data_IF_490329921369
#
_entry.id   IF_490329921369
#
_cell.length_a   1.000
_cell.length_b   1.000
_cell.length_c   1.000
_cell.angle_alpha   90.00
_cell.angle_beta   90.00
_cell.angle_gamma   90.00
#
_symmetry.space_group_name_H-M   'P 1'
#
loop_
_entity.id
_entity.type
_entity.pdbx_description
1 polymer ?
#
# COMPACT_ATOMS: atom_id res chain seq x y z
N UNK A 1 -10.96 23.19 -36.21
CA UNK A 1 -10.37 22.86 -34.43
C UNK A 1 -10.16 21.32 -34.97
N UNK A 2 -8.59 21.50 -35.28
CA UNK A 2 -7.80 20.24 -35.32
C UNK A 2 -8.13 19.06 -33.92
N UNK A 3 -8.84 18.42 -33.89
CA UNK A 3 -8.60 17.08 -33.17
C UNK A 3 -6.98 16.78 -33.32
N UNK A 4 -6.04 16.73 -32.29
CA UNK A 4 -5.17 16.16 -32.10
C UNK A 4 -5.25 15.11 -32.08
N UNK A 5 -4.48 13.82 -32.99
CA UNK A 5 -4.84 12.49 -32.85
C UNK A 5 -4.01 12.36 -32.24
N UNK A 6 -5.15 11.30 -31.18
CA UNK A 6 -4.20 10.35 -29.74
C UNK A 6 -3.29 9.51 -30.54
N UNK A 7 -1.75 9.80 -30.76
CA UNK A 7 -1.04 8.32 -31.07
C UNK A 7 -0.74 7.32 -30.65
N UNK A 8 -1.28 6.33 -31.36
CA UNK A 8 -1.54 5.21 -30.49
C UNK A 8 0.18 4.57 -29.91
N UNK A 9 -0.31 4.51 -28.39
CA UNK A 9 0.63 3.62 -27.56
C UNK A 9 1.70 3.14 -28.33
N UNK A 10 2.81 2.77 -28.45
CA UNK A 10 3.75 1.63 -29.21
C UNK A 10 3.60 0.52 -28.32
N UNK A 11 3.64 -0.42 -28.54
CA UNK A 11 3.51 -1.73 -27.89
C UNK A 11 4.93 -1.54 -27.19
N UNK A 12 4.75 -2.27 -26.27
CA UNK A 12 5.55 -1.67 -25.25
C UNK A 12 5.67 -0.55 -24.29
N UNK A 13 5.37 0.64 -24.99
CA UNK A 13 5.29 1.79 -24.20
C UNK A 13 4.07 1.94 -22.87
N UNK A 14 4.91 0.98 -21.42
CA UNK A 14 3.53 1.05 -20.34
C UNK A 14 4.23 1.97 -19.57
N UNK A 15 5.18 3.03 -19.57
CA UNK A 15 5.34 4.25 -18.77
C UNK A 15 5.04 5.93 -19.59
N UNK A 16 4.55 7.13 -18.26
CA UNK A 16 4.62 8.04 -19.14
C UNK A 16 5.66 8.43 -19.89
N UNK A 17 6.65 8.63 -19.06
CA UNK A 17 8.32 8.59 -19.42
C UNK A 17 8.18 7.92 -21.44
N UNK A 18 7.18 6.99 -21.39
CA UNK A 18 7.80 6.41 -22.89
C UNK A 18 7.84 4.48 -22.37
N UNK A 19 9.45 4.32 -23.44
CA UNK A 19 10.23 3.24 -22.99
C UNK A 19 10.60 3.00 -21.55
N UNK A 20 10.90 3.95 -21.19
CA UNK A 20 11.73 4.02 -20.22
C UNK A 20 11.02 5.23 -18.52
N UNK A 21 10.66 4.42 -17.41
CA UNK A 21 9.99 5.67 -16.52
C UNK A 21 10.84 6.11 -16.10
N UNK A 22 10.29 7.34 -15.93
CA UNK A 22 10.37 8.92 -15.05
C UNK A 22 9.65 8.81 -13.75
N UNK A 23 9.61 10.04 -13.26
CA UNK A 23 9.73 10.73 -11.95
C UNK A 23 7.86 10.99 -11.95
N UNK A 24 7.75 11.23 -12.83
CA UNK A 24 6.24 11.22 -12.54
C UNK A 24 5.37 10.06 -13.04
N UNK A 25 6.05 8.73 -13.56
CA UNK A 25 6.02 6.94 -13.25
C UNK A 25 5.75 6.86 -11.69
N UNK A 26 7.06 7.41 -11.19
CA UNK A 26 6.92 7.72 -9.67
C UNK A 26 5.78 7.83 -9.03
N UNK A 27 5.37 8.60 -9.11
CA UNK A 27 3.82 9.27 -8.31
C UNK A 27 2.60 8.66 -8.77
N UNK A 28 2.60 8.31 -9.96
CA UNK A 28 1.82 7.54 -10.55
C UNK A 28 1.27 5.99 -10.24
N UNK A 29 2.25 5.67 -10.19
CA UNK A 29 2.66 3.96 -9.94
C UNK A 29 2.45 3.77 -8.46
N UNK A 30 2.50 4.73 -7.06
CA UNK A 30 2.30 4.42 -5.99
C UNK A 30 0.96 4.80 -5.71
N UNK A 31 0.38 5.67 -6.75
CA UNK A 31 -1.25 6.22 -6.75
C UNK A 31 -2.02 5.02 -7.05
N UNK A 32 -1.37 4.41 -8.40
CA UNK A 32 -2.27 2.89 -8.73
C UNK A 32 -2.17 2.27 -8.10
N UNK A 33 -0.81 1.68 -7.14
CA UNK A 33 -0.96 0.67 -6.68
C UNK A 33 -1.66 0.80 -5.15
N UNK A 34 -2.02 1.87 -4.86
CA UNK A 34 -2.72 1.99 -3.67
C UNK A 34 -4.19 2.27 -4.16
N UNK A 35 -4.88 2.76 -5.31
CA UNK A 35 -6.21 2.26 -5.65
C UNK A 35 -6.67 1.08 -5.97
N UNK A 36 -5.17 0.26 -6.55
CA UNK A 36 -5.87 -1.38 -7.08
C UNK A 36 -6.23 -2.08 -5.41
N UNK A 37 -4.99 -1.81 -4.77
CA UNK A 37 -5.55 -2.77 -3.38
C UNK A 37 -6.53 -2.34 -2.73
N UNK A 38 -7.01 -0.81 -2.66
CA UNK A 38 -7.96 0.04 -2.16
C UNK A 38 -8.97 -0.88 -2.65
N UNK A 39 -9.65 -0.80 -4.19
CA UNK A 39 -10.31 -1.37 -4.81
C UNK A 39 -11.03 -2.45 -4.46
N UNK A 40 -9.50 -3.78 -4.87
CA UNK A 40 -9.64 -5.50 -5.02
C UNK A 40 -9.91 -5.59 -3.67
N UNK A 41 -9.49 -4.76 -2.30
CA UNK A 41 -9.69 -5.52 -0.98
C UNK A 41 -11.62 -4.74 -0.88
N UNK A 42 -12.67 -4.17 -1.42
CA UNK A 42 -13.14 -3.58 -1.39
C UNK A 42 -13.44 -2.28 -0.30
N UNK A 43 -12.15 -1.46 0.21
CA UNK A 43 -11.96 -0.60 1.19
C UNK A 43 -12.29 0.86 0.33
N UNK A 44 -12.05 0.79 -0.87
CA UNK A 44 -12.20 1.70 -1.48
C UNK A 44 -13.95 1.96 -2.17
N UNK A 45 -14.72 1.60 -1.51
CA UNK A 45 -15.86 1.69 -1.95
C UNK A 45 -16.90 0.59 -0.66
N UNK A 46 -16.71 1.30 0.87
CA UNK A 46 -17.38 1.19 1.68
C UNK A 46 -18.89 1.95 1.73
N UNK A 47 -19.84 1.54 1.52
CA UNK A 47 -21.49 2.06 1.68
C UNK A 47 -22.53 1.65 0.82
N UNK A 48 -22.08 1.53 -0.30
CA UNK A 48 -23.35 0.92 -1.41
C UNK A 48 -22.82 0.31 -2.96
N UNK A 49 -23.95 -0.22 -3.54
CA UNK A 49 -23.61 -1.06 -4.71
C UNK A 49 -22.56 -2.25 -4.99
N UNK A 50 -23.29 -3.26 -5.75
CA UNK A 50 -22.34 -4.43 -6.10
C UNK A 50 -20.75 -3.81 -6.82
N UNK A 51 -19.54 -4.00 -5.82
CA UNK A 51 -18.54 -3.69 -6.02
C UNK A 51 -17.37 -3.75 -7.40
N UNK A 52 -17.14 -3.18 -8.18
CA UNK A 52 -16.51 -3.87 -9.15
C UNK A 52 -15.08 -4.23 -8.22
N UNK A 53 -14.64 -5.60 -9.36
CA UNK A 53 -13.75 -6.24 -8.44
C UNK A 53 -12.22 -5.86 -8.88
N UNK A 54 -11.79 -4.98 -9.43
CA UNK A 54 -11.08 -4.82 -10.11
C UNK A 54 -10.94 -3.29 -10.72
N UNK A 55 -9.71 -2.18 -11.65
CA UNK A 55 -9.75 -0.96 -11.84
C UNK A 55 -10.10 -1.47 -13.56
N UNK A 56 -9.95 -2.40 -14.26
CA UNK A 56 -10.44 -3.08 -15.10
C UNK A 56 -11.56 -3.20 -15.41
N UNK A 57 -12.61 -2.87 -14.51
CA UNK A 57 -14.17 -3.03 -14.70
C UNK A 57 -14.55 -1.75 -14.00
N UNK A 58 -13.74 -0.95 -13.47
CA UNK A 58 -13.82 0.57 -13.66
C UNK A 58 -13.47 1.25 -14.72
N UNK A 59 -12.92 0.70 -15.71
CA UNK A 59 -13.16 1.22 -17.37
C UNK A 59 -11.68 1.68 -17.52
N UNK A 60 -10.69 1.12 -16.14
CA UNK A 60 -9.11 1.48 -16.84
C UNK A 60 -8.35 0.47 -17.02
N UNK A 61 -8.74 -0.62 -17.76
CA UNK A 61 -7.69 -1.98 -18.25
C UNK A 61 -6.44 -2.01 -18.30
N UNK A 62 -6.05 -0.74 -19.02
CA UNK A 62 -4.35 -0.04 -19.13
C UNK A 62 -3.71 0.26 -17.91
N UNK A 63 -4.34 0.15 -16.96
CA UNK A 63 -3.82 0.28 -15.58
C UNK A 63 -3.11 -0.17 -14.98
N UNK A 64 -3.53 -2.06 -15.12
CA UNK A 64 -3.36 -3.34 -14.98
C UNK A 64 -2.21 -3.53 -15.45
N UNK A 65 -1.70 -3.59 -16.64
CA UNK A 65 -0.86 -3.90 -17.69
C UNK A 65 0.56 -2.65 -17.14
N UNK A 66 0.38 -1.48 -16.85
CA UNK A 66 0.93 -0.35 -16.68
C UNK A 66 1.80 -0.79 -15.38
N UNK A 67 1.01 -1.39 -14.00
CA UNK A 67 1.30 -1.49 -12.95
C UNK A 67 2.11 -3.49 -12.94
N UNK A 68 1.36 -4.09 -13.74
CA UNK A 68 2.72 -5.60 -13.77
C UNK A 68 3.69 -4.69 -14.36
N UNK A 69 4.29 -4.17 -14.94
CA UNK A 69 5.71 -3.55 -15.82
C UNK A 69 5.91 -2.83 -14.82
N UNK A 70 5.16 -1.95 -13.91
CA UNK A 70 5.82 -1.26 -12.68
C UNK A 70 6.69 -2.05 -11.37
N UNK A 71 5.76 -3.22 -11.23
CA UNK A 71 6.07 -4.15 -10.25
C UNK A 71 7.26 -4.73 -10.48
N UNK A 72 7.70 -5.67 -11.43
CA UNK A 72 8.50 -6.55 -12.39
C UNK A 72 9.82 -5.79 -12.07
N UNK A 73 10.13 -3.85 -11.55
CA UNK A 73 11.59 -3.66 -11.69
C UNK A 73 11.94 -3.78 -10.09
N UNK A 74 13.34 -3.98 -10.53
CA UNK A 74 14.29 -4.77 -9.48
C UNK A 74 13.95 -3.12 -8.24
N UNK A 75 14.14 -1.67 -8.92
CA UNK A 75 13.90 -0.82 -7.63
C UNK A 75 12.62 -0.83 -7.16
N UNK A 76 11.93 -1.44 -7.66
CA UNK A 76 10.40 -1.77 -6.81
C UNK A 76 10.15 -3.01 -5.50
N UNK A 77 10.70 -4.19 -5.76
CA UNK A 77 11.27 -4.87 -4.84
C UNK A 77 12.36 -4.68 -4.35
N UNK A 78 13.32 -4.22 -4.30
CA UNK A 78 14.45 -3.16 -3.29
C UNK A 78 13.46 -2.26 -2.55
N UNK A 79 12.81 -1.71 -2.99
CA UNK A 79 11.89 -0.43 -1.92
C UNK A 79 10.53 -0.87 -1.05
N UNK A 80 9.63 -2.12 -1.75
CA UNK A 80 8.83 -2.59 -0.95
C UNK A 80 8.79 -4.09 -0.69
N UNK A 81 10.21 -4.29 -0.82
CA UNK A 81 10.51 -6.00 -0.43
C UNK A 81 9.50 -7.06 -0.77
N UNK A 82 8.63 -6.84 -1.71
CA UNK A 82 7.55 -7.59 -2.31
C UNK A 82 8.01 -6.98 -4.07
N UNK A 83 7.47 -8.33 -5.26
CA UNK A 83 7.19 -8.29 -6.00
C UNK A 83 5.85 -8.76 -6.67
N UNK A 84 4.97 -8.28 -5.15
CA UNK A 84 3.16 -8.34 -5.46
C UNK A 84 2.71 -7.04 -6.02
N UNK A 85 1.72 -6.71 -6.51
CA UNK A 85 0.97 -5.62 -6.58
C UNK A 85 0.07 -5.11 -4.77
N UNK A 86 -0.53 -6.69 -5.18
CA UNK A 86 -1.15 -6.69 -3.53
C UNK A 86 0.04 -6.51 -2.31
N UNK A 87 -0.88 -5.72 -0.94
CA UNK A 87 -0.20 -5.44 -0.22
C UNK A 87 -0.77 -5.44 1.12
N UNK A 88 -1.66 -6.15 1.70
CA UNK A 88 -2.38 -6.25 2.59
C UNK A 88 -1.40 -5.38 4.09
N UNK A 89 -0.43 -4.57 4.02
CA UNK A 89 -0.06 -3.58 4.69
C UNK A 89 -0.48 -2.38 4.62
N UNK A 90 -1.20 -2.34 3.37
CA UNK A 90 -1.44 -0.75 3.14
C UNK A 90 -2.92 -0.78 3.45
N UNK A 91 -3.25 -1.87 2.76
CA UNK A 91 -4.78 -1.63 3.17
C UNK A 91 -4.82 -1.75 4.53
N UNK A 92 -4.31 -2.48 5.60
CA UNK A 92 -5.03 -2.40 6.87
C UNK A 92 -4.21 -1.22 7.87
N UNK A 93 -3.33 -0.25 6.71
CA UNK A 93 -2.94 0.99 7.26
C UNK A 93 -4.06 2.12 6.97
N UNK A 94 -4.66 1.99 5.94
CA UNK A 94 -5.88 2.71 5.34
C UNK A 94 -6.92 2.48 6.25
N UNK A 95 -7.37 0.96 6.54
CA UNK A 95 -8.46 0.92 7.15
C UNK A 95 -8.61 1.29 8.49
N UNK A 96 -7.09 1.40 8.92
CA UNK A 96 -6.67 2.08 10.43
C UNK A 96 -6.95 3.46 10.96
N UNK A 97 -6.42 4.32 9.85
CA UNK A 97 -7.13 5.48 9.50
C UNK A 97 -8.09 5.78 8.98
N UNK A 98 -9.05 5.23 8.35
CA UNK A 98 -10.25 5.15 8.02
C UNK A 98 -11.20 5.16 9.33
N UNK A 99 -10.86 4.21 10.09
CA UNK A 99 -11.40 4.03 11.56
C UNK A 99 -11.18 5.31 12.19
N UNK A 100 -10.26 5.82 12.01
CA UNK A 100 -9.68 6.87 13.25
C UNK A 100 -10.28 8.44 12.61
N UNK A 101 -10.37 8.53 11.43
CA UNK A 101 -11.00 9.69 10.61
C UNK A 101 -12.53 10.00 10.74
N UNK A 102 -13.28 8.62 10.42
CA UNK A 102 -14.51 8.71 9.92
C UNK A 102 -15.03 7.34 10.51
N UNK A 103 -15.44 7.23 12.04
CA UNK A 103 -15.73 6.00 12.32
C UNK A 103 -17.50 5.91 12.75
N UNK A 104 -17.88 6.92 12.40
CA UNK A 104 -19.44 7.07 12.00
C UNK A 104 -19.79 6.58 10.58
N UNK A 105 -18.76 6.31 9.93
CA UNK A 105 -19.03 6.07 8.15
C UNK A 105 -18.33 4.81 8.00
N UNK A 106 -17.60 4.61 8.54
CA UNK A 106 -16.67 3.06 8.64
C UNK A 106 -17.07 2.51 9.31
N UNK A 107 -18.12 0.74 8.96
CA UNK A 107 -18.30 0.18 9.89
C UNK A 107 -17.04 -0.71 9.95
N UNK A 108 -17.11 -1.50 11.61
CA UNK A 108 -15.55 -2.42 12.02
C UNK A 108 -15.82 -3.65 11.64
N UNK A 109 -16.78 -4.04 11.29
CA UNK A 109 -16.99 -5.37 10.33
C UNK A 109 -16.72 -5.43 8.74
N UNK A 110 -16.81 -3.78 8.37
CA UNK A 110 -16.55 -3.90 7.09
C UNK A 110 -15.08 -3.60 6.40
N UNK A 111 -14.51 -2.66 7.26
CA UNK A 111 -13.04 -2.50 7.59
C UNK A 111 -12.06 -4.02 7.69
N UNK A 112 -12.63 -4.66 8.53
CA UNK A 112 -12.19 -5.76 8.91
C UNK A 112 -12.39 -6.54 7.42
N UNK A 113 -13.43 -7.05 7.35
CA UNK A 113 -13.76 -7.55 5.72
C UNK A 113 -12.53 -7.36 4.65
N UNK A 114 -12.28 -6.03 4.55
CA UNK A 114 -11.56 -5.54 3.37
C UNK A 114 -10.56 -6.13 3.52
N UNK A 115 -9.55 -6.13 5.41
CA UNK A 115 -8.59 -6.57 5.42
C UNK A 115 -8.26 -8.10 5.05
N UNK A 116 -9.42 -9.14 5.69
CA UNK A 116 -8.89 -10.08 5.43
C UNK A 116 -9.08 -10.36 4.12
N UNK A 117 -9.86 -9.73 2.87
CA UNK A 117 -9.84 -9.88 1.60
C UNK A 117 -8.03 -9.98 1.22
N UNK A 118 -7.79 -8.48 1.89
CA UNK A 118 -6.86 -8.08 1.08
C UNK A 118 -5.28 -9.27 1.45
N UNK A 119 -5.68 -9.79 2.58
CA UNK A 119 -4.82 -11.07 3.40
C UNK A 119 -4.85 -12.34 2.36
N UNK A 120 -5.68 -12.48 2.07
CA UNK A 120 -6.53 -14.03 1.18
C UNK A 120 -5.49 -13.35 -0.12
N UNK A 121 -5.37 -12.63 -0.81
CA UNK A 121 -4.81 -11.99 -2.23
C UNK A 121 -2.73 -12.37 -1.99
N UNK A 122 -2.46 -11.43 -0.52
CA UNK A 122 -1.27 -11.19 -0.28
C UNK A 122 -0.42 -12.18 0.29
N UNK A 123 0.37 -13.17 -0.68
CA UNK A 123 0.68 -14.34 0.05
C UNK A 123 2.19 -13.97 0.88
N UNK A 124 2.85 -13.10 0.31
CA UNK A 124 4.15 -12.83 0.84
C UNK A 124 3.23 -12.19 2.77
N UNK A 125 2.81 -11.62 2.94
CA UNK A 125 2.22 -10.78 4.08
C UNK A 125 1.90 -12.49 4.76
N UNK A 126 0.65 -12.97 4.51
CA UNK A 126 0.20 -14.46 4.82
C UNK A 126 1.49 -15.21 5.47
N UNK A 127 2.42 -15.34 4.83
CA UNK A 127 3.71 -16.12 4.99
C UNK A 127 4.41 -15.14 6.28
N UNK A 128 4.90 -14.20 6.18
CA UNK A 128 4.99 -13.33 7.19
C UNK A 128 3.95 -13.50 8.62
N UNK A 129 3.07 -12.98 8.26
CA UNK A 129 2.00 -13.21 9.58
C UNK A 129 2.27 -14.76 10.57
N UNK A 130 2.05 -15.89 9.60
CA UNK A 130 2.20 -16.94 10.23
C UNK A 130 4.04 -17.25 10.94
N UNK A 131 5.31 -16.69 10.40
CA UNK A 131 5.97 -16.68 10.94
C UNK A 131 6.11 -15.67 11.98
N UNK A 132 5.10 -14.95 12.13
CA UNK A 132 5.61 -13.88 13.32
C UNK A 132 4.17 -14.26 14.62
N UNK A 133 3.79 -15.30 14.16
CA UNK A 133 2.52 -15.56 15.33
C UNK A 133 1.12 -14.25 14.99
N UNK A 134 1.24 -13.17 14.17
CA UNK A 134 0.39 -12.17 14.35
C UNK A 134 -1.28 -13.27 14.04
N UNK A 135 -1.45 -14.37 13.52
CA UNK A 135 -2.30 -15.09 12.77
C UNK A 135 -3.15 -15.29 13.91
N UNK A 136 -2.45 -15.76 15.22
CA UNK A 136 -3.47 -16.16 16.32
C UNK A 136 -3.31 -15.36 17.09
N UNK A 137 -3.31 -14.06 17.40
CA UNK A 137 -4.21 -12.83 18.31
C UNK A 137 -4.99 -11.79 17.63
N UNK A 138 -5.29 -12.56 16.46
CA UNK A 138 -6.52 -11.43 16.15
C UNK A 138 -8.22 -11.91 15.98
N UNK A 139 -8.46 -13.22 16.73
CA UNK A 139 -9.33 -13.37 17.09
C UNK A 139 -9.84 -13.04 18.71
N UNK A 140 -8.66 -12.99 19.61
CA UNK A 140 -8.93 -12.39 20.91
C UNK A 140 -9.27 -10.84 21.32
N UNK A 141 -8.84 -9.77 20.26
CA UNK A 141 -8.80 -8.88 20.69
C UNK A 141 -8.97 -8.07 19.77
N UNK A 142 -10.51 -7.75 19.82
CA UNK A 142 -10.96 -6.25 18.86
C UNK A 142 -10.55 -4.76 18.80
N UNK A 143 -9.02 -5.09 18.88
CA UNK A 143 -8.15 -3.94 19.05
C UNK A 143 -6.97 -4.16 17.57
N UNK A 144 -7.50 -3.05 16.63
CA UNK A 144 -6.23 -2.97 15.78
C UNK A 144 -5.43 -1.65 16.06
N UNK A 145 -4.62 -2.50 16.66
CA UNK A 145 -3.28 -1.30 16.70
C UNK A 145 -2.51 -1.59 15.40
N UNK A 146 -1.82 -0.37 14.80
CA UNK A 146 -1.07 0.11 13.93
C UNK A 146 0.00 -0.50 14.97
N UNK A 147 0.66 -1.55 14.32
CA UNK A 147 1.81 -1.98 14.00
C UNK A 147 3.08 -1.67 12.82
N UNK A 148 3.49 -0.52 12.86
CA UNK A 148 4.32 -0.28 11.62
C UNK A 148 5.39 -1.18 11.26
N UNK A 149 5.25 -1.61 10.35
CA UNK A 149 5.82 -2.54 9.65
C UNK A 149 6.80 -2.37 8.72
N UNK A 150 7.59 -1.23 9.37
CA UNK A 150 8.85 -0.43 8.55
C UNK A 150 9.55 -0.41 9.83
N UNK A 151 10.43 -1.47 10.39
CA UNK A 151 11.50 -1.54 11.63
C UNK A 151 11.85 -2.71 11.89
N UNK A 152 12.15 -3.74 10.72
CA UNK A 152 13.54 -4.82 11.26
C UNK A 152 14.46 -4.17 10.70
N UNK A 153 15.27 -3.34 11.29
CA UNK A 153 17.15 -3.50 10.95
C UNK A 153 17.17 -4.11 12.32
N UNK A 154 17.57 -5.17 12.78
CA UNK A 154 18.40 -6.10 13.14
C UNK A 154 19.91 -5.24 13.85
N UNK A 155 19.81 -5.20 14.65
CA UNK A 155 20.76 -4.92 15.69
C UNK A 155 20.65 -5.24 17.38
N UNK A 156 22.15 -5.94 17.69
CA UNK A 156 21.85 -6.91 18.47
C UNK A 156 22.05 -5.82 20.03
N UNK A 157 21.57 -6.65 21.14
CA UNK A 157 21.70 -5.87 22.54
C UNK A 157 22.36 -5.26 22.71
N UNK A 158 22.75 -4.29 23.26
CA UNK A 158 23.05 -3.77 24.36
C UNK A 158 22.37 -2.84 25.58
N UNK A 159 22.27 -3.08 26.74
CA UNK A 159 21.28 -2.64 28.00
C UNK A 159 22.05 -1.00 28.19
N UNK A 160 21.28 -0.51 28.18
CA UNK A 160 21.63 1.23 29.10
C UNK A 160 20.53 1.46 29.24
N UNK A 161 20.35 2.52 30.58
CA UNK A 161 19.15 3.40 31.17
C UNK A 161 19.73 4.39 31.09
N UNK A 162 19.02 5.49 30.69
CA UNK A 162 18.61 6.73 30.94
C UNK A 162 18.22 7.73 29.98
N UNK A 163 17.90 8.76 30.29
CA UNK A 163 17.70 9.75 29.82
C UNK A 163 16.80 9.83 28.42
N UNK A 164 15.04 10.93 28.63
CA UNK A 164 14.52 11.12 27.89
C UNK A 164 14.50 12.31 27.13
N UNK A 165 15.16 13.62 27.26
CA UNK A 165 15.02 14.37 27.20
C UNK A 165 16.06 15.05 25.85
N UNK A 166 16.85 14.61 25.31
CA UNK A 166 18.04 15.23 24.70
C UNK A 166 18.09 14.61 22.98
N UNK A 167 17.02 13.77 22.94
CA UNK A 167 16.88 13.13 21.25
C UNK A 167 16.11 14.05 20.61
N UNK A 168 15.18 14.71 21.38
CA UNK A 168 14.05 15.81 20.63
C UNK A 168 14.73 16.56 19.65
N UNK A 169 15.75 17.52 20.15
CA UNK A 169 16.60 18.71 19.73
C UNK A 169 17.06 18.45 18.71
N UNK A 170 17.65 16.74 18.45
CA UNK A 170 18.73 16.56 17.58
C UNK A 170 17.78 16.12 16.08
N UNK A 171 16.44 15.50 16.10
CA UNK A 171 15.71 15.58 15.15
C UNK A 171 15.22 16.67 14.27
N UNK A 172 14.98 17.86 15.37
CA UNK A 172 14.52 18.98 14.30
C UNK A 172 15.45 19.66 13.54
N UNK A 173 16.98 19.48 13.70
CA UNK A 173 17.70 20.21 13.13
C UNK A 173 18.16 19.49 11.65
N UNK A 174 17.30 18.37 11.39
CA UNK A 174 17.40 17.75 10.19
C UNK A 174 16.62 17.67 9.76
N UNK A 175 15.54 18.52 9.76
CA UNK A 175 14.48 18.62 8.82
C UNK A 175 14.67 20.16 7.88
N UNK A 176 15.62 20.76 8.21
CA UNK A 176 15.70 21.91 7.48
C UNK A 176 16.74 22.24 6.22
N UNK A 177 17.25 21.12 5.96
CA UNK A 177 18.28 21.46 4.96
C UNK A 177 18.03 20.16 3.75
N UNK A 178 16.38 20.47 3.32
CA UNK A 178 16.71 19.63 1.86
C UNK A 178 15.74 20.82 1.51
#
# INVERSE_FOLDING_TARGET
>A
GSRASVAAVPPGCFFLGGAKPDAADVVLAVSVWAMTNLVESGLGWLGESPLPSSLAELGAPSLSAYMRAWVGRPAWAAATKSGQITSAALVRGWAAKLKEAAPDACGGEELLAAVERSRSMDREYSAAARITGLSRNASKRGSFKSASFYGVTRRDSVKSQGSNAQTKSELRASLIAI
#
